data_IF_366377157967
#
_entry.id   IF_366377157967
#
_cell.length_a   1.000
_cell.length_b   1.000
_cell.length_c   1.000
_cell.angle_alpha   90.00
_cell.angle_beta   90.00
_cell.angle_gamma   90.00
#
_symmetry.space_group_name_H-M   'P 1'
#
loop_
_entity.id
_entity.type
_entity.pdbx_description
1 polymer ?
#
# COMPACT_ATOMS: atom_id res chain seq x y z
N UNK A 1 -3.40 -16.15 4.65
CA UNK A 1 -3.15 -14.57 3.94
C UNK A 1 -3.62 -13.56 4.86
N UNK A 2 -2.59 -12.92 5.18
CA UNK A 2 -3.05 -11.53 6.10
C UNK A 2 -3.24 -10.33 5.19
N UNK A 3 -4.48 -10.04 5.63
CA UNK A 3 -5.25 -8.84 4.50
C UNK A 3 -5.40 -7.78 5.43
N UNK A 4 -4.53 -6.77 5.16
CA UNK A 4 -4.11 -5.27 5.50
C UNK A 4 -4.96 -3.79 4.89
N UNK A 5 -5.82 -3.43 5.72
CA UNK A 5 -6.89 -2.31 4.91
C UNK A 5 -6.62 -1.23 5.55
N UNK A 6 -6.20 0.15 4.64
CA UNK A 6 -6.02 1.87 4.81
C UNK A 6 -7.46 2.44 4.50
N UNK A 7 -8.24 2.67 5.35
CA UNK A 7 -9.45 3.58 5.57
C UNK A 7 -8.55 5.33 5.25
N UNK A 8 -8.55 5.88 4.32
CA UNK A 8 -8.67 6.92 4.18
C UNK A 8 -6.70 6.75 3.46
N UNK A 9 -6.71 6.00 2.55
CA UNK A 9 -5.66 5.74 1.80
C UNK A 9 -5.28 6.89 0.78
N UNK A 10 -6.63 7.92 0.54
CA UNK A 10 -5.39 9.12 -0.29
C UNK A 10 -4.75 10.21 0.64
N UNK A 11 -4.41 9.71 1.77
CA UNK A 11 -3.76 9.86 2.40
C UNK A 11 -1.86 9.86 1.95
N UNK A 12 -1.62 10.16 0.30
CA UNK A 12 -0.51 9.15 0.10
C UNK A 12 0.56 9.66 0.66
N UNK A 13 0.96 10.33 1.08
CA UNK A 13 2.33 10.13 1.69
C UNK A 13 1.94 9.41 3.32
N UNK A 14 1.24 8.94 3.74
CA UNK A 14 0.88 8.36 5.38
C UNK A 14 0.88 7.21 4.66
N UNK A 15 -0.26 6.81 3.45
CA UNK A 15 -0.38 5.58 2.45
C UNK A 15 1.25 4.77 2.45
N UNK A 16 2.05 5.88 1.70
CA UNK A 16 3.33 5.76 1.35
C UNK A 16 4.34 4.61 2.15
N UNK A 17 4.61 5.60 3.67
CA UNK A 17 5.27 5.39 4.43
C UNK A 17 5.14 4.35 5.74
N UNK A 18 4.05 3.61 5.66
CA UNK A 18 3.18 2.79 6.04
C UNK A 18 3.37 1.39 5.53
N UNK A 19 2.82 1.35 4.41
CA UNK A 19 3.06 0.53 3.39
C UNK A 19 5.18 0.22 3.17
N UNK A 20 5.40 1.20 2.90
CA UNK A 20 7.16 0.59 3.07
C UNK A 20 7.71 -0.16 4.21
N UNK A 21 7.28 0.43 5.54
CA UNK A 21 7.52 -0.27 6.80
C UNK A 21 6.73 -1.75 6.52
N UNK A 22 5.54 -1.80 6.53
CA UNK A 22 5.26 -2.81 6.45
C UNK A 22 5.79 -3.79 5.41
N UNK A 23 6.26 -3.70 4.38
CA UNK A 23 6.71 -5.04 3.19
C UNK A 23 7.98 -4.78 3.66
N UNK A 24 8.74 -4.12 4.18
CA UNK A 24 10.20 -3.99 5.12
C UNK A 24 10.56 -5.31 5.24
N UNK A 25 9.24 -5.88 6.30
CA UNK A 25 9.00 -7.47 6.90
C UNK A 25 9.21 -8.21 6.16
N UNK A 26 9.63 -9.20 6.23
CA UNK A 26 10.20 -10.54 5.60
C UNK A 26 8.71 -11.36 5.65
N UNK A 27 8.02 -11.45 6.61
CA UNK A 27 6.83 -11.95 7.02
C UNK A 27 5.54 -11.72 6.72
N UNK A 28 5.84 -9.88 6.50
CA UNK A 28 4.69 -9.63 5.57
C UNK A 28 4.78 -9.11 4.07
N UNK A 29 5.88 -9.55 3.41
CA UNK A 29 5.88 -9.36 1.87
C UNK A 29 4.69 -10.32 1.40
N UNK A 30 3.98 -11.00 1.63
CA UNK A 30 2.66 -11.73 1.12
C UNK A 30 1.95 -11.69 1.70
N UNK A 31 1.34 -10.60 1.78
CA UNK A 31 0.16 -9.81 2.05
C UNK A 31 -0.92 -8.87 0.86
N UNK A 32 -1.99 -9.23 1.38
CA UNK A 32 -3.11 -8.02 0.65
C UNK A 32 -2.89 -6.73 0.75
N UNK A 33 -3.17 -5.83 0.99
CA UNK A 33 -3.19 -4.15 0.81
C UNK A 33 -4.37 -3.85 0.01
N UNK A 34 -5.39 -3.23 0.94
CA UNK A 34 -6.74 -2.77 0.42
C UNK A 34 -6.61 -1.36 0.80
N UNK A 35 -6.83 -0.94 -0.36
CA UNK A 35 -6.73 1.11 -0.45
C UNK A 35 -8.47 1.01 -0.51
N UNK A 36 -8.85 2.20 0.35
CA UNK A 36 -10.11 2.51 0.62
C UNK A 36 -10.21 4.24 0.83
N UNK A 37 -10.76 4.80 -0.11
CA UNK A 37 -11.07 6.50 -0.03
C UNK A 37 -11.86 6.60 -0.61
N UNK A 38 -12.84 7.46 -0.14
CA UNK A 38 -14.21 8.43 -0.68
C UNK A 38 -13.81 9.04 -2.13
N UNK A 39 -12.70 9.59 -2.00
CA UNK A 39 -12.03 10.51 -3.56
C UNK A 39 -11.03 9.38 -4.30
N UNK A 40 -11.87 9.06 -5.18
CA UNK A 40 -11.44 8.67 -6.77
C UNK A 40 -9.70 8.88 -6.94
N UNK A 41 -10.03 10.41 -7.17
CA UNK A 41 -8.57 10.34 -7.70
C UNK A 41 -7.12 10.47 -6.85
N UNK A 42 -7.15 10.98 -5.33
CA UNK A 42 -6.88 10.92 -3.97
C UNK A 42 -6.23 9.20 -4.06
N UNK A 43 -7.36 8.45 -3.71
CA UNK A 43 -7.28 6.89 -4.43
C UNK A 43 -6.41 6.48 -5.03
N UNK A 44 -6.39 6.98 -6.42
CA UNK A 44 -5.47 6.41 -7.57
C UNK A 44 -4.17 7.21 -7.35
N UNK A 45 -4.07 8.26 -7.07
CA UNK A 45 -2.54 8.56 -6.72
C UNK A 45 -1.77 7.95 -5.56
N UNK A 46 -2.80 7.30 -4.48
CA UNK A 46 -2.10 5.78 -3.78
C UNK A 46 -1.61 4.58 -4.69
N UNK A 47 -2.49 4.56 -4.92
CA UNK A 47 -2.48 3.15 -5.77
C UNK A 47 -1.18 3.43 -6.67
N UNK A 48 -1.00 3.91 -7.46
CA UNK A 48 0.13 4.09 -8.40
C UNK A 48 1.61 4.58 -6.97
N UNK A 49 1.42 5.11 -6.20
CA UNK A 49 2.87 5.46 -5.32
C UNK A 49 2.82 3.65 -4.42
N UNK A 50 1.76 2.87 -4.38
CA UNK A 50 1.64 1.54 -3.69
C UNK A 50 2.45 0.42 -4.82
N UNK A 51 2.28 0.40 -5.89
CA UNK A 51 2.74 -0.29 -7.31
C UNK A 51 4.38 0.04 -7.11
N UNK A 52 4.52 1.83 -7.11
CA UNK A 52 5.86 2.07 -7.53
C UNK A 52 6.64 1.60 -6.29
N UNK A 53 5.92 1.30 -4.60
CA UNK A 53 6.55 0.77 -3.80
C UNK A 53 7.28 -0.52 -3.62
N UNK A 54 6.22 -1.49 -4.30
CA UNK A 54 6.32 -3.38 -4.16
C UNK A 54 7.14 -3.06 -5.26
N UNK A 55 7.37 -2.14 -6.49
CA UNK A 55 8.19 -2.50 -7.22
C UNK A 55 9.84 -2.42 -6.96
N UNK A 56 9.86 -1.55 -6.16
CA UNK A 56 11.08 -0.92 -5.74
C UNK A 56 11.67 -1.24 -4.22
N UNK A 57 10.64 -2.25 -3.92
CA UNK A 57 11.36 -3.66 -2.68
C UNK A 57 10.99 -5.19 -3.54
N UNK A 58 10.84 -5.06 -4.37
CA UNK A 58 11.09 -6.26 -5.26
C UNK A 58 9.53 -7.55 -4.48
N UNK A 59 9.36 -6.93 -4.32
CA UNK A 59 7.67 -7.26 -3.51
C UNK A 59 6.94 -7.35 -4.17
N UNK A 60 5.51 -8.50 -4.24
CA UNK A 60 4.13 -8.45 -4.58
C UNK A 60 3.27 -8.75 -4.01
N UNK A 61 3.09 -7.93 -2.98
CA UNK A 61 1.42 -7.84 -2.55
C UNK A 61 0.19 -7.52 -3.60
N UNK A 62 -0.61 -8.83 -2.82
CA UNK A 62 -1.97 -8.70 -3.55
C UNK A 62 -3.15 -7.35 -3.23
#
# INVERSE_FOLDING_TARGET
MTKISFIGAGSTVFAKNLMGDILSYPELQDVTISLHDIDEERLRTSEIVANNIAQTLGVRPT
#
